data_IF_063382569093
#
_entry.id   IF_063382569093
#
_cell.length_a   1.000
_cell.length_b   1.000
_cell.length_c   1.000
_cell.angle_alpha   90.00
_cell.angle_beta   90.00
_cell.angle_gamma   90.00
#
_symmetry.space_group_name_H-M   'P 1'
#
loop_
_entity.id
_entity.type
_entity.pdbx_description
1 polymer ?
#
# COMPACT_ATOMS: atom_id res chain seq x y z
N UNK A 1 24.86 -0.51 -13.46
CA UNK A 1 23.24 -1.35 -13.39
C UNK A 1 23.87 -2.20 -12.89
N UNK A 2 22.60 -2.48 -11.58
CA UNK A 2 22.43 -3.86 -11.06
C UNK A 2 21.89 -5.33 -11.79
N UNK A 3 21.58 -5.09 -13.03
CA UNK A 3 20.84 -6.01 -13.65
C UNK A 3 19.39 -6.46 -13.39
N UNK A 4 19.00 -5.92 -12.86
CA UNK A 4 17.41 -6.30 -12.48
C UNK A 4 16.21 -6.23 -13.46
N UNK A 5 14.70 -6.84 -13.51
CA UNK A 5 14.05 -6.50 -14.34
C UNK A 5 13.35 -5.32 -13.38
N UNK A 6 13.05 -4.73 -14.05
CA UNK A 6 12.28 -3.44 -12.88
C UNK A 6 10.86 -2.95 -13.50
N UNK A 7 10.07 -2.72 -12.23
CA UNK A 7 8.56 -2.37 -13.02
C UNK A 7 8.04 -1.50 -11.53
N UNK A 8 7.62 -0.29 -12.05
CA UNK A 8 7.33 0.65 -11.22
C UNK A 8 5.45 0.87 -11.92
N UNK A 9 4.83 0.57 -10.46
CA UNK A 9 3.19 0.28 -10.26
C UNK A 9 2.85 1.56 -9.59
N UNK A 10 1.29 1.80 -9.63
CA UNK A 10 0.56 2.33 -8.60
C UNK A 10 0.64 1.13 -7.62
N UNK A 11 0.82 0.97 -6.49
CA UNK A 11 0.94 0.48 -5.14
C UNK A 11 -0.36 0.52 -4.27
N UNK A 12 -1.92 1.55 -4.85
CA UNK A 12 -3.02 1.42 -4.51
C UNK A 12 -3.91 0.52 -5.56
N UNK A 13 -3.24 0.00 -6.87
CA UNK A 13 -3.93 -0.63 -7.86
C UNK A 13 -4.30 -2.31 -7.85
N UNK A 14 -5.42 -2.28 -7.28
CA UNK A 14 -5.14 -4.05 -7.49
C UNK A 14 -5.38 -4.77 -9.03
N UNK A 15 -5.39 -3.94 -9.91
CA UNK A 15 -5.20 -4.10 -11.27
C UNK A 15 -3.24 -4.33 -11.61
N UNK A 16 -2.87 -3.06 -11.38
CA UNK A 16 -1.58 -3.23 -11.81
C UNK A 16 -0.58 -4.09 -11.09
N UNK A 17 -0.91 -4.27 -9.64
CA UNK A 17 -0.49 -5.35 -8.31
C UNK A 17 -0.64 -6.74 -9.07
N UNK A 18 -1.42 -7.31 -9.62
CA UNK A 18 -1.72 -8.58 -9.95
C UNK A 18 -1.10 -8.75 -11.58
N UNK A 19 -0.93 -7.40 -12.60
CA UNK A 19 0.18 -7.62 -13.49
C UNK A 19 1.49 -7.85 -13.77
N UNK A 20 2.02 -6.77 -12.54
CA UNK A 20 3.02 -7.08 -12.57
C UNK A 20 3.98 -8.29 -11.39
N UNK A 21 2.65 -8.81 -10.73
CA UNK A 21 2.64 -10.35 -10.49
C UNK A 21 3.34 -11.37 -11.43
N UNK A 22 2.62 -11.13 -11.93
CA UNK A 22 2.18 -11.95 -13.20
C UNK A 22 3.52 -11.72 -14.31
N UNK A 23 3.77 -10.79 -14.63
CA UNK A 23 4.89 -10.42 -15.57
C UNK A 23 6.49 -11.12 -14.76
N UNK A 24 6.42 -10.73 -13.63
CA UNK A 24 7.75 -11.16 -12.98
C UNK A 24 8.03 -12.71 -13.08
N UNK A 25 6.71 -13.36 -12.94
CA UNK A 25 6.71 -14.60 -13.12
C UNK A 25 7.50 -15.61 -14.40
N UNK A 26 7.10 -14.08 -15.49
CA UNK A 26 7.53 -14.60 -16.62
C UNK A 26 8.99 -14.35 -16.78
N UNK A 27 9.89 -13.56 -16.03
CA UNK A 27 10.99 -13.07 -16.11
C UNK A 27 12.15 -14.30 -15.62
N UNK A 28 13.26 -14.71 -16.44
CA UNK A 28 13.78 -15.36 -15.89
C UNK A 28 15.48 -15.38 -15.92
N UNK A 29 16.46 -15.45 -15.24
CA UNK A 29 17.93 -15.13 -15.61
C UNK A 29 18.53 -13.66 -14.68
N UNK A 30 17.77 -13.58 -14.30
CA UNK A 30 17.54 -12.46 -13.28
C UNK A 30 16.87 -11.70 -12.04
N UNK A 31 17.13 -11.08 -10.78
CA UNK A 31 16.03 -10.93 -10.16
C UNK A 31 15.30 -9.98 -10.74
N UNK A 32 14.03 -10.08 -10.04
CA UNK A 32 12.94 -8.48 -10.38
C UNK A 32 12.68 -8.03 -9.15
N UNK A 33 12.65 -6.50 -9.34
CA UNK A 33 12.13 -5.46 -8.09
C UNK A 33 10.47 -4.85 -8.89
N UNK A 34 9.95 -4.62 -8.14
CA UNK A 34 8.50 -4.06 -8.23
C UNK A 34 8.44 -2.44 -7.16
N UNK A 35 8.76 -1.55 -7.91
CA UNK A 35 8.56 0.16 -7.22
C UNK A 35 6.97 0.28 -7.28
N UNK A 36 6.55 -0.32 -5.82
CA UNK A 36 5.02 0.50 -5.69
C UNK A 36 5.01 1.78 -5.31
N UNK A 37 4.44 2.98 -5.54
CA UNK A 37 4.09 3.74 -4.86
C UNK A 37 2.67 3.97 -4.52
N UNK A 38 2.72 4.14 -2.73
CA UNK A 38 1.89 4.22 -1.77
C UNK A 38 2.21 5.53 -1.15
N UNK A 39 1.09 5.46 -0.47
CA UNK A 39 0.50 6.50 0.35
C UNK A 39 0.63 5.71 1.84
N UNK A 40 1.12 6.46 2.52
CA UNK A 40 1.09 5.84 4.33
C UNK A 40 0.30 5.99 4.91
N UNK A 41 -0.57 5.23 5.55
CA UNK A 41 -1.79 5.58 5.69
C UNK A 41 -2.99 5.74 5.25
N UNK A 42 -2.87 5.20 4.09
CA UNK A 42 -4.05 5.22 2.94
C UNK A 42 -5.41 5.15 3.45
N UNK A 43 -5.79 5.82 3.33
CA UNK A 43 -7.62 5.20 3.40
C UNK A 43 -8.16 6.15 4.31
N UNK A 44 -6.92 6.47 5.67
CA UNK A 44 -7.29 7.42 7.04
C UNK A 44 -6.90 8.46 6.67
N UNK A 45 -7.77 9.67 6.82
CA UNK A 45 -7.36 11.07 6.73
C UNK A 45 -6.13 11.05 7.52
N UNK A 46 -6.29 11.35 8.26
CA UNK A 46 -5.36 11.66 9.78
C UNK A 46 -3.72 11.17 9.65
N UNK A 47 -3.92 9.99 8.84
CA UNK A 47 -2.87 9.14 8.54
C UNK A 47 -1.73 9.49 7.96
N UNK A 48 -2.42 9.55 6.42
CA UNK A 48 -2.26 9.90 5.04
C UNK A 48 -1.10 10.59 4.91
N UNK A 49 0.23 10.20 4.38
CA UNK A 49 1.91 10.86 4.55
C UNK A 49 2.02 11.40 5.96
N UNK A 50 1.89 11.04 7.00
CA UNK A 50 1.94 11.93 8.50
C UNK A 50 3.05 10.32 9.24
N UNK A 51 3.92 11.29 9.73
CA UNK A 51 5.50 10.04 10.03
C UNK A 51 4.74 9.97 11.66
N UNK A 52 4.10 10.73 11.81
CA UNK A 52 3.87 10.60 13.53
C UNK A 52 3.08 9.11 13.50
N UNK A 53 2.40 8.87 12.47
CA UNK A 53 1.89 7.54 12.44
C UNK A 53 2.86 6.27 12.14
N UNK A 54 4.04 6.54 12.53
CA UNK A 54 4.89 5.40 12.06
C UNK A 54 4.49 4.31 13.39
N UNK A 55 4.60 4.81 13.96
CA UNK A 55 4.94 4.09 15.43
C UNK A 55 3.93 4.35 17.00
N UNK A 56 2.96 5.72 16.15
CA UNK A 56 1.96 5.83 17.21
C UNK A 56 0.86 4.86 17.26
N UNK A 57 0.33 5.12 18.58
CA UNK A 57 -1.31 3.89 18.98
C UNK A 57 -2.40 4.59 18.61
N UNK A 58 -3.13 3.99 18.16
CA UNK A 58 -4.50 3.93 17.78
C UNK A 58 -4.99 4.57 20.09
N UNK A 59 -5.85 5.74 19.61
CA UNK A 59 -6.93 5.56 20.72
C UNK A 59 -8.28 5.57 20.28
N UNK A 60 -8.61 5.20 21.34
CA UNK A 60 -10.76 4.55 21.06
C UNK A 60 -11.05 5.54 20.26
N UNK A 61 -10.73 6.98 20.30
CA UNK A 61 -11.37 7.94 19.26
C UNK A 61 -11.09 7.88 18.28
N UNK A 62 -9.51 7.60 17.83
CA UNK A 62 -8.88 8.13 16.57
C UNK A 62 -9.37 6.06 15.96
N UNK A 63 -9.74 5.09 16.65
CA UNK A 63 -9.48 4.08 16.37
C UNK A 63 -11.30 4.10 15.37
N UNK A 64 -12.14 4.89 16.19
CA UNK A 64 -13.74 4.60 15.42
C UNK A 64 -13.47 5.46 14.38
N UNK A 65 -13.08 7.05 14.26
CA UNK A 65 -13.22 7.69 13.24
C UNK A 65 -12.41 7.01 12.34
N UNK A 66 -11.43 6.54 12.39
CA UNK A 66 -10.60 5.30 10.92
C UNK A 66 -11.35 4.41 10.41
N UNK A 67 -12.21 3.41 11.35
CA UNK A 67 -13.14 2.75 10.79
C UNK A 67 -14.51 3.36 10.34
N UNK A 68 -14.63 4.26 10.32
CA UNK A 68 -15.60 5.55 9.77
C UNK A 68 -15.20 5.62 8.50
N UNK A 69 -14.30 6.43 8.37
CA UNK A 69 -13.61 6.56 7.20
C UNK A 69 -13.12 5.11 6.14
N UNK A 70 -12.99 4.41 6.44
CA UNK A 70 -12.61 2.89 5.74
C UNK A 70 -13.81 2.03 5.53
N UNK A 71 -15.33 2.80 6.02
CA UNK A 71 -16.38 2.34 5.38
C UNK A 71 -17.35 1.42 6.66
N UNK A 72 -16.77 0.82 7.70
CA UNK A 72 -16.98 0.11 8.30
C UNK A 72 -18.00 1.01 9.59
N UNK A 73 -18.29 2.06 9.93
CA UNK A 73 -19.08 2.51 10.75
C UNK A 73 -20.72 2.19 10.71
N UNK A 74 -20.98 1.28 11.24
CA UNK A 74 -22.80 0.70 11.36
C UNK A 74 -22.65 -0.39 10.85
N UNK A 75 -22.50 -1.87 11.37
CA UNK A 75 -23.09 -3.03 10.98
C UNK A 75 -22.31 -4.07 10.81
N UNK A 76 -21.61 -4.52 12.10
CA UNK A 76 -21.93 -6.02 12.37
C UNK A 76 -22.32 -6.43 13.87
#
# INVERSE_FOLDING_TARGET
MFGWHVQEIDGHSVPQIQDALTEVRSVSGMPSIIVANTVKGKGVSFMENNNEWHHNRLTEVNFKLAMEELGFGHGI
#
